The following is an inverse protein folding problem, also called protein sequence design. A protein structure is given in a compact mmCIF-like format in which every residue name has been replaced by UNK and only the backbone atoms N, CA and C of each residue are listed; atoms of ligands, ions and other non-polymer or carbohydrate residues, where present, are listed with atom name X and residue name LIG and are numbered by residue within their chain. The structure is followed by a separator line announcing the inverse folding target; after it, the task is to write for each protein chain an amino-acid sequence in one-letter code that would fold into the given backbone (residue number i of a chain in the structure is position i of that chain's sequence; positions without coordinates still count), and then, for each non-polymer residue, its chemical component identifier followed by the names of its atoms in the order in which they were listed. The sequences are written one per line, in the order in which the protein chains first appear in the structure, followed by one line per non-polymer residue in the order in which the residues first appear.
data_IF_298888789196
#
_entry.id   IF_298888789196
#
_cell.length_a   1.000
_cell.length_b   1.000
_cell.length_c   1.000
_cell.angle_alpha   90.00
_cell.angle_beta   90.00
_cell.angle_gamma   90.00
#
_symmetry.space_group_name_H-M   'P 1'
#
loop_
_entity.id
_entity.type
_entity.pdbx_description
1 polymer ?
#
# COMPACT_ATOMS: atom_id res chain seq x y z
N UNK A 1 1.24 -3.22 -22.21
CA UNK A 1 1.12 -3.34 -20.79
C UNK A 1 2.20 -3.41 -20.27
N UNK A 2 2.75 -2.69 -18.76
CA UNK A 2 3.88 -2.92 -18.52
C UNK A 2 3.90 -4.22 -17.47
N UNK A 3 4.77 -4.93 -17.09
CA UNK A 3 4.64 -6.18 -16.01
C UNK A 3 5.22 -5.44 -14.80
N UNK A 4 4.12 -5.74 -13.89
CA UNK A 4 5.12 -5.66 -12.16
C UNK A 4 6.54 -6.46 -12.22
N UNK A 5 7.57 -5.95 -11.83
CA UNK A 5 8.93 -6.62 -11.76
C UNK A 5 8.91 -6.71 -10.20
N UNK A 6 8.77 -5.37 -9.60
CA UNK A 6 9.34 -5.59 -7.72
C UNK A 6 8.34 -4.45 -7.50
N UNK A 7 8.06 -4.57 -5.85
CA UNK A 7 7.62 -3.89 -5.28
C UNK A 7 8.53 -3.78 -4.12
N UNK A 8 8.36 -2.76 -3.44
CA UNK A 8 9.44 -2.52 -2.08
C UNK A 8 8.03 -1.22 -1.29
N UNK A 9 8.28 -1.86 0.21
CA UNK A 9 7.59 -1.14 0.90
C UNK A 9 8.32 -1.16 2.37
N UNK A 10 8.29 -0.03 2.85
CA UNK A 10 9.23 0.67 3.81
C UNK A 10 8.28 1.46 4.98
N UNK A 11 8.00 1.75 6.50
CA UNK A 11 8.23 2.54 7.41
C UNK A 11 8.87 3.85 7.31
N UNK A 12 7.60 5.11 6.93
CA UNK A 12 8.67 5.94 7.05
C UNK A 12 7.71 7.35 7.80
N UNK A 13 8.37 8.27 8.44
CA UNK A 13 7.14 9.07 9.39
C UNK A 13 6.67 10.39 8.23
N UNK A 14 5.46 10.46 8.84
CA UNK A 14 4.54 11.73 8.30
C UNK A 14 5.06 12.63 8.92
N UNK A 15 4.38 14.22 8.73
CA UNK A 15 4.37 15.56 9.36
C UNK A 15 4.66 15.61 10.73
N UNK A 16 3.74 14.43 11.27
CA UNK A 16 3.92 14.50 12.78
C UNK A 16 5.13 13.62 13.55
N UNK A 17 5.67 13.07 12.91
CA UNK A 17 6.64 12.43 13.61
C UNK A 17 6.25 10.89 13.58
N UNK A 18 5.00 10.34 13.10
CA UNK A 18 4.16 9.05 13.31
C UNK A 18 4.42 8.39 12.25
N UNK A 19 4.75 6.76 12.09
CA UNK A 19 4.97 6.23 11.12
C UNK A 19 4.04 6.09 10.31
N UNK A 20 4.48 6.04 8.81
CA UNK A 20 3.12 5.45 7.91
C UNK A 20 4.32 4.75 6.69
N UNK A 21 3.41 4.15 5.78
CA UNK A 21 3.50 3.42 4.90
C UNK A 21 4.05 4.28 3.55
N UNK A 22 5.10 3.84 2.96
CA UNK A 22 5.66 3.83 1.88
C UNK A 22 6.05 2.80 0.98
N UNK A 23 5.07 2.90 -0.45
CA UNK A 23 5.57 1.85 -1.63
C UNK A 23 6.35 2.38 -2.58
N UNK A 24 6.56 1.64 -3.64
CA UNK A 24 7.82 1.79 -4.54
C UNK A 24 7.18 0.44 -5.84
N UNK A 25 6.65 0.98 -6.99
CA UNK A 25 6.25 -0.23 -8.00
C UNK A 25 6.94 0.18 -9.34
N UNK A 26 8.15 -1.26 -9.05
CA UNK A 26 8.76 -0.49 -10.49
C UNK A 26 8.44 -1.51 -11.57
N UNK A 27 8.24 -1.22 -13.08
CA UNK A 27 7.78 -1.89 -14.36
C UNK A 27 8.97 -2.57 -14.80
N UNK A 28 8.72 -3.24 -16.06
CA UNK A 28 9.58 -3.97 -16.76
C UNK A 28 10.06 -3.55 -18.11
N UNK A 29 9.08 -1.97 -18.61
CA UNK A 29 9.66 -0.75 -19.17
C UNK A 29 10.81 -0.32 -18.03
N UNK A 30 11.11 -0.19 -16.47
CA UNK A 30 11.90 0.64 -16.32
C UNK A 30 10.69 1.45 -15.36
N UNK A 31 9.81 1.91 -16.08
CA UNK A 31 9.06 2.96 -15.23
C UNK A 31 8.92 2.68 -13.88
N UNK A 32 8.35 3.77 -12.71
CA UNK A 32 8.28 3.43 -11.57
C UNK A 32 8.07 4.75 -10.94
N UNK A 33 7.14 3.73 -9.53
CA UNK A 33 6.34 4.97 -8.80
C UNK A 33 6.20 4.61 -7.15
N UNK A 34 6.40 6.06 -6.79
CA UNK A 34 6.08 6.17 -5.26
C UNK A 34 5.28 6.73 -4.83
N UNK A 35 4.65 6.38 -3.63
CA UNK A 35 3.84 6.90 -2.72
C UNK A 35 3.68 6.78 -1.09
N UNK A 36 3.80 7.76 -0.45
CA UNK A 36 3.10 7.51 1.35
C UNK A 36 1.95 7.89 1.58
N UNK A 37 1.44 7.27 1.93
CA UNK A 37 0.31 7.44 2.75
C UNK A 37 0.19 8.67 4.16
N UNK A 38 -0.61 9.39 3.95
CA UNK A 38 -1.40 10.09 4.85
C UNK A 38 -2.00 9.54 5.81
N UNK A 39 -1.91 9.78 7.08
CA UNK A 39 -2.72 9.62 8.04
C UNK A 39 -3.50 10.43 9.09
N UNK A 40 -4.60 10.23 8.97
CA UNK A 40 -5.69 11.23 9.25
C UNK A 40 -5.73 11.30 10.75
N UNK A 41 -6.05 12.38 11.80
CA UNK A 41 -5.77 12.45 13.36
C UNK A 41 -7.41 12.18 13.35
N UNK A 42 -8.43 12.78 12.92
CA UNK A 42 -10.27 12.22 13.01
C UNK A 42 -10.40 11.17 12.06
N UNK A 43 -10.70 9.87 12.49
CA UNK A 43 -10.96 8.56 11.65
C UNK A 43 -12.39 8.71 12.16
N UNK A 44 -12.88 8.84 11.20
CA UNK A 44 -14.43 8.43 11.49
C UNK A 44 -14.91 6.84 11.48
N UNK A 45 -16.00 6.75 12.47
CA UNK A 45 -16.12 5.07 12.79
C UNK A 45 -16.40 4.39 11.17
N UNK A 46 -16.40 4.85 9.96
CA UNK A 46 -17.05 4.10 8.74
C UNK A 46 -15.92 4.40 8.03
N UNK A 47 -15.00 4.62 7.90
CA UNK A 47 -13.91 5.17 7.23
C UNK A 47 -13.16 3.43 6.84
N UNK A 48 -12.39 3.75 5.83
CA UNK A 48 -11.90 2.41 5.71
C UNK A 48 -10.03 2.18 6.73
N UNK A 49 -10.25 0.97 7.20
CA UNK A 49 -9.05 0.84 8.63
C UNK A 49 -7.89 1.25 7.81
N UNK A 50 -7.09 2.21 8.78
CA UNK A 50 -5.77 2.16 8.81
C UNK A 50 -5.12 1.20 9.63
N UNK A 51 -4.33 -0.15 9.20
CA UNK A 51 -3.29 -0.64 10.25
C UNK A 51 -2.23 -0.39 11.01
N UNK A 52 -2.49 -0.41 12.05
CA UNK A 52 -1.51 -0.40 12.97
C UNK A 52 -0.77 -1.32 14.14
N UNK A 53 0.55 -1.48 14.41
CA UNK A 53 1.06 -2.76 15.18
C UNK A 53 0.54 -3.10 16.29
N UNK A 54 -0.15 -1.50 16.99
CA UNK A 54 -0.29 -1.66 18.60
C UNK A 54 0.32 -1.94 19.59
N UNK A 55 1.94 -2.16 18.72
CA UNK A 55 3.28 -2.44 19.99
C UNK A 55 3.24 -1.59 20.62
N UNK A 56 3.17 -1.40 21.94
CA UNK A 56 3.77 0.09 22.96
C UNK A 56 5.02 0.27 22.55
N UNK A 57 5.78 -0.44 22.49
CA UNK A 57 7.26 -0.15 22.72
C UNK A 57 7.92 0.63 21.16
N UNK A 58 7.22 0.72 20.44
CA UNK A 58 7.65 1.09 19.10
C UNK A 58 6.14 2.50 18.71
N UNK A 59 7.00 3.75 18.38
CA UNK A 59 5.90 4.53 17.94
C UNK A 59 4.70 4.83 18.70
N UNK A 60 4.47 4.70 20.80
CA UNK A 60 3.49 4.41 21.39
C UNK A 60 2.35 3.60 20.92
N UNK A 61 2.67 2.41 19.94
CA UNK A 61 1.46 1.93 18.91
C UNK A 61 1.23 1.86 17.59
N UNK A 62 1.80 3.13 17.09
CA UNK A 62 1.61 3.16 16.22
C UNK A 62 2.42 2.98 15.08
N UNK A 63 3.29 2.34 15.52
CA UNK A 63 3.97 1.63 13.81
C UNK A 63 3.28 0.84 12.76
N UNK A 64 3.46 0.75 12.10
CA UNK A 64 3.07 0.24 10.78
C UNK A 64 3.58 -0.55 9.86
N UNK A 65 4.53 -1.84 10.44
CA UNK A 65 5.07 -3.05 9.99
C UNK A 65 4.16 -4.18 9.51
N UNK A 66 3.39 -4.25 10.43
CA UNK A 66 1.99 -5.23 9.57
C UNK A 66 2.02 -4.59 8.54
N UNK A 67 1.30 -3.68 8.16
CA UNK A 67 0.77 -2.87 6.82
C UNK A 67 2.13 -3.12 5.70
N UNK A 68 3.17 -2.79 6.32
CA UNK A 68 4.40 -3.19 4.89
C UNK A 68 4.65 -4.92 4.88
N UNK A 69 4.64 -5.40 6.10
CA UNK A 69 4.59 -6.88 5.40
C UNK A 69 3.53 -7.43 4.83
N UNK A 70 1.93 -6.73 5.12
CA UNK A 70 0.89 -7.53 4.19
C UNK A 70 1.26 -7.17 3.02
N UNK A 71 1.99 -5.77 2.66
CA UNK A 71 2.08 -5.47 1.20
C UNK A 71 3.03 -6.72 0.23
N UNK A 72 4.59 -6.96 1.29
CA UNK A 72 5.14 -7.50 0.60
C UNK A 72 5.33 -9.54 0.71
N UNK A 73 4.19 -9.69 1.49
CA UNK A 73 3.79 -10.84 1.89
C UNK A 73 3.20 -11.28 1.46
N UNK A 74 1.92 -10.56 1.33
CA UNK A 74 0.15 -11.36 0.83
C UNK A 74 0.30 -10.77 -0.53
N UNK A 75 0.21 -9.69 -0.85
CA UNK A 75 0.07 -8.88 -2.11
C UNK A 75 1.03 -9.16 -3.37
N UNK A 76 2.51 -8.85 -2.77
CA UNK A 76 3.31 -8.69 -4.09
C UNK A 76 3.84 -10.23 -4.36
N UNK A 77 3.65 -11.41 -3.85
CA UNK A 77 3.76 -13.06 -4.36
C UNK A 77 2.33 -13.02 -5.77
N UNK A 78 1.08 -11.99 -5.58
CA UNK A 78 0.18 -12.49 -6.15
C UNK A 78 0.13 -11.24 -7.24
N UNK A 79 0.99 -10.58 -7.17
CA UNK A 79 0.46 -9.28 -8.47
C UNK A 79 2.17 -9.15 -9.02
N UNK A 80 3.61 -9.66 -8.51
CA UNK A 80 4.33 -9.55 -9.29
C UNK A 80 4.63 -10.22 -10.42
N UNK A 81 5.17 -10.12 -11.64
CA UNK A 81 4.88 -10.61 -12.97
C UNK A 81 3.76 -10.81 -13.53
N UNK A 82 2.52 -10.04 -12.99
CA UNK A 82 1.51 -9.46 -13.79
C UNK A 82 1.40 -8.05 -14.52
N UNK A 83 0.31 -8.37 -15.10
CA UNK A 83 0.20 -6.65 -15.79
C UNK A 83 -1.36 -6.69 -15.61
N UNK A 84 -1.80 -5.41 -15.35
CA UNK A 84 -3.16 -4.95 -15.54
C UNK A 84 -3.90 -3.85 -16.56
N UNK A 85 -4.72 -4.53 -17.52
CA UNK A 85 -5.48 -3.13 -18.36
C UNK A 85 -5.46 -1.91 -18.35
N UNK A 86 -5.87 -1.37 -16.77
CA UNK A 86 -5.55 -0.42 -16.35
C UNK A 86 -5.68 -0.01 -14.96
N UNK A 87 -5.65 1.07 -14.32
CA UNK A 87 -5.27 1.20 -12.66
C UNK A 87 -6.59 0.59 -12.48
N UNK A 88 -8.01 0.50 -12.45
CA UNK A 88 -9.09 0.24 -12.09
C UNK A 88 -8.87 -1.09 -11.59
N UNK A 89 -8.63 -2.60 -12.91
CA UNK A 89 -8.32 -3.66 -12.83
C UNK A 89 -7.31 -3.82 -11.06
N UNK A 90 -6.12 -2.66 -11.58
CA UNK A 90 -5.28 -3.19 -10.31
C UNK A 90 -5.49 -3.18 -9.18
N UNK A 91 -7.11 -1.86 -9.01
CA UNK A 91 -7.78 -1.64 -7.24
C UNK A 91 -8.45 -2.98 -7.09
N UNK A 92 -9.22 -3.41 -7.80
CA UNK A 92 -10.45 -4.40 -7.88
C UNK A 92 -9.46 -5.78 -7.65
N UNK A 93 -8.57 -6.12 -8.11
CA UNK A 93 -7.62 -6.99 -7.84
C UNK A 93 -6.91 -6.62 -5.81
N UNK A 94 -6.45 -5.79 -5.56
CA UNK A 94 -6.19 -5.74 -4.47
C UNK A 94 -7.32 -5.30 -3.04
N UNK A 95 -8.73 -5.14 -3.82
CA UNK A 95 -10.04 -4.99 -2.65
C UNK A 95 -10.21 -7.02 -2.83
N UNK A 96 -9.96 -7.52 -4.02
CA UNK A 96 -10.06 -8.80 -3.71
C UNK A 96 -9.38 -9.17 -2.70
N UNK A 97 -7.58 -9.27 -2.81
CA UNK A 97 -6.98 -9.64 -2.48
C UNK A 97 -6.98 -9.75 -0.42
N UNK A 98 -7.69 -8.27 -0.41
CA UNK A 98 -7.79 -8.18 1.09
C UNK A 98 -9.41 -8.78 1.23
N UNK A 99 -10.70 -8.98 0.39
CA UNK A 99 -11.74 -9.41 0.99
C UNK A 99 -12.76 -8.85 2.18
N UNK A 100 -12.32 -7.86 2.14
CA UNK A 100 -12.99 -7.19 3.94
C UNK A 100 -13.86 -5.77 2.78
N UNK A 101 -14.83 -4.87 2.95
CA UNK A 101 -15.51 -4.36 2.79
C UNK A 101 -14.66 -2.85 3.19
N UNK A 102 -14.04 -2.53 4.17
CA UNK A 102 -13.40 -1.86 5.13
C UNK A 102 -12.03 -2.02 4.70
N UNK A 103 -11.44 -3.00 4.09
CA UNK A 103 -9.49 -2.82 3.95
C UNK A 103 -9.26 -3.64 4.93
N UNK A 104 -10.02 -4.02 6.44
CA UNK A 104 -9.00 -4.67 7.68
C UNK A 104 -8.42 -5.54 7.37
N UNK A 105 -8.17 -6.39 6.30
CA UNK A 105 -7.17 -7.30 6.25
C UNK A 105 -6.08 -7.08 6.13
N UNK A 106 -5.18 -6.01 4.82
CA UNK A 106 -4.85 -5.48 4.30
C UNK A 106 -4.21 -4.42 4.79
N UNK A 107 -5.13 -3.73 5.02
CA UNK A 107 -5.01 -2.23 6.00
C UNK A 107 -5.32 -1.05 4.57
N UNK A 108 -5.94 -0.24 4.96
CA UNK A 108 -6.23 0.71 4.23
C UNK A 108 -4.79 1.98 3.68
N UNK A 109 -4.13 1.95 4.36
CA UNK A 109 -2.81 2.71 4.29
C UNK A 109 -2.07 1.60 3.02
N UNK A 110 -2.07 0.32 3.89
CA UNK A 110 -1.11 -0.98 2.54
C UNK A 110 -1.90 -0.85 0.98
N UNK A 111 -3.10 -1.12 0.82
CA UNK A 111 -3.77 -0.88 -0.19
C UNK A 111 -3.72 0.47 -1.37
N UNK A 112 -3.87 1.80 -0.56
CA UNK A 112 -3.83 2.69 -0.88
C UNK A 112 -2.52 3.43 -1.70
N UNK A 113 -1.36 3.15 -0.87
CA UNK A 113 0.01 2.97 -1.12
C UNK A 113 0.87 2.04 -2.70
N UNK A 114 -0.19 1.18 -2.73
CA UNK A 114 -0.11 0.28 -3.64
C UNK A 114 -0.75 0.51 -4.88
N UNK A 115 -2.36 1.17 -4.97
CA UNK A 115 -3.12 1.87 -5.59
C UNK A 115 -2.18 3.35 -6.09
N UNK A 116 -1.23 4.40 -5.57
CA UNK A 116 -1.07 5.56 -5.79
C UNK A 116 0.34 5.00 -6.35
N UNK A 117 1.27 4.02 -6.06
CA UNK A 117 2.12 3.99 -6.36
C UNK A 117 2.14 3.01 -7.99
N UNK A 118 1.42 2.37 -7.92
CA UNK A 118 1.07 1.56 -9.44
C UNK A 118 0.76 2.90 -10.36
N UNK A 119 -0.28 3.66 -9.70
CA UNK A 119 -1.07 5.23 -11.03
C UNK A 119 0.33 5.90 -11.53
N UNK A 120 1.41 5.88 -10.65
CA UNK A 120 2.53 6.60 -10.65
C UNK A 120 3.59 6.10 -11.94
N UNK A 121 3.91 4.64 -11.32
CA UNK A 121 4.17 4.40 -12.64
C UNK A 121 4.01 3.80 -13.71
N UNK A 122 2.43 3.91 -14.43
CA UNK A 122 1.80 3.85 -15.37
C UNK A 122 1.96 5.23 -16.13
N UNK A 123 1.91 6.38 -15.29
CA UNK A 123 2.14 7.41 -15.61
C UNK A 123 3.07 8.05 -16.63
N UNK A 124 4.23 7.15 -16.58
CA UNK A 124 5.96 7.33 -16.86
C UNK A 124 5.41 6.32 -18.48
N UNK A 125 4.66 5.37 -19.22
CA UNK A 125 4.38 4.52 -19.70
C UNK A 125 3.97 6.00 -21.47
#
# INVERSE_FOLDING_TARGET
MAIIKNIKAREILDSRGNPTVECDIYLDDNSFGRSSVPSGASTGMHEAIELRDNDKGRYGGKGVLKAISNILEIVAPKIINQSFDNFYDFDENLLSIDGTKNKSNLGANATLALSLAYAKALAFQ
#
